data_IF_088677205279
#
_entry.id   IF_088677205279
#
_cell.length_a   1.000
_cell.length_b   1.000
_cell.length_c   1.000
_cell.angle_alpha   90.00
_cell.angle_beta   90.00
_cell.angle_gamma   90.00
#
_symmetry.space_group_name_H-M   'P 1'
#
loop_
_entity.id
_entity.type
_entity.pdbx_description
1 polymer ?
#
# COMPACT_ATOMS: atom_id res chain seq x y z
N UNK A 1 -2.39 -26.81 -12.27
CA UNK A 1 -2.13 -24.80 -12.22
C UNK A 1 -0.97 -24.64 -13.66
N UNK A 2 -1.50 -23.85 -14.52
CA UNK A 2 -0.11 -23.53 -15.76
C UNK A 2 -0.24 -21.91 -15.07
N UNK A 3 0.63 -21.57 -16.12
CA UNK A 3 1.93 -20.08 -15.55
C UNK A 3 1.57 -19.17 -16.44
N UNK A 4 0.93 -18.42 -16.14
CA UNK A 4 0.40 -17.15 -17.03
C UNK A 4 1.79 -16.35 -17.58
N UNK A 5 2.02 -16.10 -18.79
CA UNK A 5 2.82 -15.11 -19.99
C UNK A 5 1.91 -14.29 -20.86
N UNK A 6 3.01 -13.62 -20.96
CA UNK A 6 2.63 -12.60 -22.21
C UNK A 6 2.47 -13.60 -23.67
N UNK A 7 2.83 -14.74 -23.71
CA UNK A 7 2.46 -15.75 -24.96
C UNK A 7 1.69 -16.38 -24.52
N UNK A 8 0.94 -16.46 -24.12
CA UNK A 8 -0.27 -17.08 -23.51
C UNK A 8 -1.47 -16.20 -23.17
N UNK A 9 -1.30 -15.63 -22.20
CA UNK A 9 -2.49 -14.86 -21.97
C UNK A 9 -4.18 -14.45 -23.26
N UNK A 10 -3.39 -14.23 -24.46
CA UNK A 10 -4.55 -13.64 -25.45
C UNK A 10 -5.20 -14.99 -25.93
N UNK A 11 -4.13 -16.14 -26.01
CA UNK A 11 -5.02 -17.25 -26.42
C UNK A 11 -5.63 -18.10 -25.44
N UNK A 12 -5.42 -18.05 -23.95
CA UNK A 12 -6.11 -18.55 -22.79
C UNK A 12 -7.42 -17.43 -22.54
N UNK A 13 -7.47 -16.15 -22.68
CA UNK A 13 -8.62 -15.57 -23.01
C UNK A 13 -9.42 -15.71 -24.26
N UNK A 14 -9.30 -16.17 -25.36
CA UNK A 14 -10.22 -16.41 -26.29
C UNK A 14 -10.73 -17.76 -25.91
N UNK A 15 -9.84 -18.22 -25.86
CA UNK A 15 -10.33 -20.23 -25.44
C UNK A 15 -10.99 -20.02 -24.21
N UNK A 16 -11.39 -19.54 -23.33
CA UNK A 16 -12.05 -19.13 -22.28
C UNK A 16 -13.25 -18.09 -22.09
N UNK A 17 -13.61 -18.16 -22.94
CA UNK A 17 -14.30 -16.52 -23.76
C UNK A 17 -14.17 -15.35 -22.80
N UNK A 18 -13.47 -15.02 -22.23
CA UNK A 18 -13.23 -13.78 -21.58
C UNK A 18 -12.97 -12.62 -22.98
N UNK A 19 -12.52 -13.14 -23.47
CA UNK A 19 -12.03 -11.61 -24.78
C UNK A 19 -12.88 -12.26 -26.16
N UNK A 20 -13.12 -11.37 -26.86
CA UNK A 20 -13.91 -11.31 -28.12
C UNK A 20 -13.34 -11.75 -29.09
N UNK A 21 -13.19 -13.08 -29.92
CA UNK A 21 -12.71 -14.06 -30.73
C UNK A 21 -11.91 -13.27 -32.00
N UNK A 22 -12.81 -12.10 -31.89
CA UNK A 22 -12.72 -10.93 -33.28
C UNK A 22 -12.30 -9.62 -33.55
N UNK A 23 -11.59 -9.85 -31.98
CA UNK A 23 -11.03 -8.94 -31.25
C UNK A 23 -9.09 -8.80 -31.35
N UNK A 24 -8.70 -8.41 -32.17
CA UNK A 24 -6.59 -9.04 -31.89
C UNK A 24 -6.14 -8.15 -31.00
N UNK A 25 -5.66 -8.92 -30.19
CA UNK A 25 -5.03 -8.07 -28.65
C UNK A 25 -3.70 -8.74 -28.48
N UNK A 26 -3.19 -7.89 -27.51
CA UNK A 26 -1.40 -8.15 -27.43
C UNK A 26 -1.76 -7.99 -25.92
N UNK A 27 -0.59 -8.60 -25.50
CA UNK A 27 -0.58 -8.67 -23.66
C UNK A 27 0.48 -8.05 -23.63
N UNK A 28 0.69 -7.42 -22.63
CA UNK A 28 1.95 -6.72 -21.72
C UNK A 28 2.79 -7.32 -20.45
N UNK A 29 3.71 -6.93 -19.48
CA UNK A 29 3.58 -7.64 -18.27
C UNK A 29 3.70 -5.67 -17.80
N UNK A 30 2.83 -5.97 -17.09
CA UNK A 30 3.49 -4.84 -16.02
C UNK A 30 4.62 -5.34 -15.00
N UNK A 31 5.36 -4.12 -14.75
CA UNK A 31 6.53 -4.38 -13.92
C UNK A 31 5.90 -3.52 -12.68
N UNK A 32 6.76 -3.60 -11.58
CA UNK A 32 6.92 -3.15 -10.30
C UNK A 32 5.78 -3.72 -9.17
N UNK A 33 5.42 -4.91 -9.56
CA UNK A 33 5.09 -5.90 -8.64
C UNK A 33 5.97 -6.86 -8.18
N UNK A 34 6.18 -7.30 -6.98
CA UNK A 34 7.01 -8.71 -6.72
C UNK A 34 6.32 -9.98 -6.56
N UNK A 35 5.00 -9.65 -6.14
CA UNK A 35 4.56 -11.10 -5.37
C UNK A 35 3.50 -11.83 -6.49
N UNK A 36 3.18 -10.98 -7.82
CA UNK A 36 2.02 -11.85 -8.53
C UNK A 36 2.68 -11.64 -10.02
N UNK A 37 2.22 -12.44 -11.10
CA UNK A 37 2.09 -12.30 -12.43
C UNK A 37 1.15 -11.36 -12.92
N UNK A 38 1.71 -10.27 -13.71
CA UNK A 38 0.26 -8.73 -13.92
C UNK A 38 0.49 -8.68 -15.45
N UNK A 39 -0.27 -9.33 -16.10
CA UNK A 39 -0.38 -8.72 -17.21
C UNK A 39 -1.70 -7.76 -18.09
N UNK A 40 -1.34 -6.82 -18.89
CA UNK A 40 -2.30 -5.56 -19.44
C UNK A 40 -2.47 -6.67 -20.88
N UNK A 41 -3.86 -6.97 -21.11
CA UNK A 41 -4.49 -7.44 -22.31
C UNK A 41 -5.09 -6.30 -22.45
N UNK A 42 -4.76 -5.50 -24.12
CA UNK A 42 -5.37 -4.67 -24.83
C UNK A 42 -5.68 -4.70 -26.16
N UNK A 43 -6.45 -4.52 -26.61
CA UNK A 43 -6.65 -4.57 -28.68
C UNK A 43 -5.78 -3.59 -28.97
N UNK A 44 -5.35 -4.43 -29.89
CA UNK A 44 -4.33 -4.01 -31.50
C UNK A 44 -4.88 -2.69 -32.05
N UNK A 45 -6.20 -2.54 -32.38
CA UNK A 45 -6.47 -1.62 -33.20
C UNK A 45 -6.45 -0.47 -31.68
N UNK A 46 -6.54 0.81 -31.83
CA UNK A 46 -7.12 1.96 -30.96
C UNK A 46 -8.62 2.26 -31.30
N UNK A 47 -8.99 1.87 -32.73
CA UNK A 47 -10.69 2.03 -32.81
C UNK A 47 -11.50 0.97 -31.95
N UNK A 48 -10.76 0.05 -31.47
CA UNK A 48 -11.63 -0.99 -31.21
C UNK A 48 -12.47 -0.23 -29.37
N UNK A 49 -14.00 -0.66 -29.08
CA UNK A 49 -14.50 -0.60 -28.41
C UNK A 49 -14.68 -1.52 -27.58
N UNK A 50 -13.46 -2.63 -27.18
CA UNK A 50 -12.93 -3.60 -26.39
C UNK A 50 -11.79 -2.98 -25.64
N UNK A 51 -12.29 -2.52 -24.19
CA UNK A 51 -11.19 -2.31 -22.68
C UNK A 51 -10.57 -2.81 -22.76
N UNK A 52 -9.03 -2.83 -22.35
CA UNK A 52 -8.29 -3.36 -21.66
C UNK A 52 -8.69 -4.15 -20.63
N UNK A 53 -7.94 -5.24 -20.27
CA UNK A 53 -8.16 -5.82 -18.58
C UNK A 53 -6.45 -6.02 -18.17
N UNK A 54 -6.90 -6.50 -17.17
CA UNK A 54 -5.59 -6.72 -16.45
C UNK A 54 -5.37 -8.48 -16.21
N UNK A 55 -4.85 -8.90 -16.05
CA UNK A 55 -4.76 -10.97 -15.02
C UNK A 55 -4.03 -10.45 -13.89
N UNK A 56 -4.47 -11.01 -12.90
CA UNK A 56 -3.33 -11.14 -12.19
C UNK A 56 -3.54 -12.72 -11.51
N UNK A 57 -2.10 -13.34 -11.77
CA UNK A 57 -1.66 -14.86 -10.55
C UNK A 57 -0.85 -14.49 -9.68
N UNK A 58 -1.73 -15.17 -8.96
CA UNK A 58 -0.52 -15.56 -7.92
C UNK A 58 0.59 -16.09 -7.86
N UNK A 59 2.02 -16.01 -7.36
CA UNK A 59 2.86 -16.76 -7.47
C UNK A 59 3.71 -16.79 -5.71
N UNK A 60 4.00 -18.36 -5.56
CA UNK A 60 4.15 -18.75 -4.14
C UNK A 60 5.94 -18.09 -3.70
N UNK A 61 6.39 -17.99 -5.01
CA UNK A 61 7.78 -17.50 -5.09
C UNK A 61 7.53 -15.99 -5.37
N UNK A 62 8.20 -15.02 -4.09
CA UNK A 62 8.35 -13.47 -4.64
C UNK A 62 9.71 -12.99 -5.31
N UNK A 63 9.07 -12.23 -6.03
CA UNK A 63 10.71 -12.01 -7.54
C UNK A 63 11.62 -10.47 -6.36
N UNK A 64 12.13 -11.14 -5.73
CA UNK A 64 13.09 -10.31 -4.61
C UNK A 64 14.56 -11.02 -4.39
N UNK A 65 15.09 -10.42 -4.24
CA UNK A 65 16.59 -10.99 -4.30
C UNK A 65 16.52 -11.86 -3.09
N UNK A 66 15.80 -11.59 -1.74
CA UNK A 66 16.10 -12.49 -0.43
C UNK A 66 14.61 -13.61 -0.97
N UNK A 67 14.62 -14.92 -0.58
CA UNK A 67 14.24 -15.84 -0.49
C UNK A 67 12.99 -15.41 0.52
N UNK A 68 11.83 -15.06 -0.12
CA UNK A 68 10.02 -15.01 -0.13
C UNK A 68 9.29 -15.45 -0.32
N UNK A 69 8.55 -16.25 0.69
CA UNK A 69 7.33 -16.75 -0.08
C UNK A 69 6.19 -16.64 0.70
N UNK A 70 4.85 -16.82 0.08
CA UNK A 70 3.47 -16.43 0.89
C UNK A 70 2.60 -17.69 -0.24
N UNK A 71 1.66 -18.06 0.37
CA UNK A 71 0.32 -18.69 -0.15
C UNK A 71 -0.30 -18.29 -1.55
N UNK A 72 -0.83 -19.17 -2.13
CA UNK A 72 -1.00 -18.72 -2.99
C UNK A 72 -2.79 -17.94 -3.15
N UNK A 73 -3.65 -18.49 -2.13
CA UNK A 73 -4.88 -18.42 -1.86
C UNK A 73 -4.87 -16.47 -1.37
N UNK A 74 -3.79 -15.81 -1.08
CA UNK A 74 -4.31 -14.44 -0.94
C UNK A 74 -4.90 -13.52 -1.96
N UNK A 75 -4.52 -14.33 -3.55
CA UNK A 75 -5.17 -13.57 -4.47
C UNK A 75 -6.51 -13.13 -4.02
N UNK A 76 -7.16 -14.28 -3.40
CA UNK A 76 -8.81 -14.12 -3.47
C UNK A 76 -9.05 -13.67 -1.94
N UNK A 77 -8.07 -12.89 -1.06
CA UNK A 77 -8.19 -11.62 -0.16
C UNK A 77 -8.42 -10.55 -1.23
N UNK A 78 -7.25 -10.23 -2.11
CA UNK A 78 -7.43 -9.77 -3.19
C UNK A 78 -8.83 -9.35 -3.79
N UNK A 79 -9.50 -10.37 -4.07
CA UNK A 79 -10.56 -10.41 -5.16
C UNK A 79 -11.78 -9.88 -4.16
N UNK A 80 -11.94 -10.30 -3.07
CA UNK A 80 -12.97 -10.11 -1.76
C UNK A 80 -13.09 -8.94 -1.57
N UNK A 81 -11.71 -8.38 -0.86
CA UNK A 81 -11.31 -6.94 -0.85
C UNK A 81 -12.06 -6.33 -2.11
N UNK A 82 -11.28 -6.37 -3.13
CA UNK A 82 -12.03 -5.49 -4.41
C UNK A 82 -13.60 -5.26 -4.26
N UNK A 83 -14.10 -6.53 -4.25
CA UNK A 83 -15.85 -6.82 -4.38
C UNK A 83 -16.22 -5.59 -2.90
N UNK A 84 -16.11 -6.17 -2.10
CA UNK A 84 -16.64 -5.05 -1.12
C UNK A 84 -16.26 -3.67 -1.24
N UNK A 85 -15.03 -3.37 -1.67
CA UNK A 85 -14.66 -2.01 -1.50
C UNK A 85 -15.66 -1.07 -2.46
N UNK A 86 -15.85 -2.48 -4.25
CA UNK A 86 -16.63 -1.27 -5.09
C UNK A 86 -18.07 -1.15 -5.08
N UNK A 87 -18.38 -1.54 -3.39
CA UNK A 87 -19.46 -1.20 -3.30
C UNK A 87 -19.89 -0.19 -2.04
N UNK A 88 -18.59 0.49 -1.53
CA UNK A 88 -18.28 1.49 -0.79
C UNK A 88 -18.05 2.42 -1.31
N UNK A 89 -16.63 2.51 -2.24
CA UNK A 89 -16.01 3.55 -3.05
C UNK A 89 -16.55 4.07 -3.90
N UNK A 90 -16.48 5.53 -4.18
CA UNK A 90 -16.82 5.93 -5.64
C UNK A 90 -16.08 4.93 -6.30
N UNK A 91 -17.49 4.97 -8.16
CA UNK A 91 -17.16 3.89 -8.96
C UNK A 91 -15.62 4.60 -9.75
N UNK A 92 -14.69 3.61 -10.17
CA UNK A 92 -13.22 3.83 -10.55
C UNK A 92 -12.17 4.01 -9.62
N UNK A 93 -12.48 3.65 -8.29
CA UNK A 93 -11.84 3.93 -7.19
C UNK A 93 -10.82 2.92 -6.94
N UNK A 94 -11.71 1.88 -7.14
CA UNK A 94 -10.89 0.08 -7.45
C UNK A 94 -11.43 -0.76 -8.56
N UNK A 95 -10.18 -1.68 -8.97
CA UNK A 95 -11.15 -2.33 -10.31
C UNK A 95 -12.33 -3.15 -9.66
N UNK A 96 -12.70 -3.13 -11.04
CA UNK A 96 -14.26 -4.29 -10.98
C UNK A 96 -13.60 -5.74 -11.40
N UNK A 97 -14.03 -7.12 -10.92
CA UNK A 97 -14.07 -8.45 -11.06
C UNK A 97 -14.62 -9.05 -12.11
N UNK A 98 -13.97 -9.22 -13.09
CA UNK A 98 -14.52 -9.36 -14.29
C UNK A 98 -14.47 -11.19 -14.25
N UNK A 99 -13.43 -11.73 -13.67
CA UNK A 99 -13.97 -13.30 -13.65
C UNK A 99 -12.97 -13.79 -12.91
N UNK A 100 -12.78 -14.93 -12.20
CA UNK A 100 -12.20 -15.62 -11.24
C UNK A 100 -11.54 -17.45 -11.24
N UNK A 101 -10.89 -17.27 -11.47
CA UNK A 101 -10.39 -18.94 -12.09
C UNK A 101 -9.46 -19.78 -11.07
N UNK A 102 -10.25 -20.45 -9.76
CA UNK A 102 -9.65 -20.95 -8.79
C UNK A 102 -8.89 -21.90 -9.11
N UNK A 103 -8.65 -22.96 -9.72
CA UNK A 103 -7.54 -24.25 -10.22
C UNK A 103 -6.10 -23.49 -10.26
N UNK A 104 -6.30 -21.90 -10.73
CA UNK A 104 -5.21 -21.13 -11.35
C UNK A 104 -4.25 -19.91 -10.37
N UNK A 105 -5.52 -20.00 -9.45
CA UNK A 105 -4.96 -19.18 -8.73
C UNK A 105 -4.72 -17.28 -9.41
N UNK A 106 -5.78 -17.26 -10.54
CA UNK A 106 -5.79 -16.72 -11.60
C UNK A 106 -7.11 -15.71 -11.32
N UNK A 107 -7.22 -14.18 -11.38
CA UNK A 107 -8.15 -13.54 -11.99
C UNK A 107 -8.31 -12.24 -12.82
N UNK A 108 -9.46 -11.71 -13.80
CA UNK A 108 -9.29 -10.60 -14.82
C UNK A 108 -9.95 -9.48 -14.20
N UNK A 109 -9.44 -8.40 -14.04
CA UNK A 109 -10.26 -6.96 -13.89
C UNK A 109 -10.00 -6.26 -14.48
N UNK A 110 -10.83 -4.85 -14.51
CA UNK A 110 -10.93 -3.98 -15.85
C UNK A 110 -9.43 -2.95 -14.92
N UNK A 111 -9.05 -2.42 -16.06
CA UNK A 111 -7.74 -1.43 -16.21
C UNK A 111 -7.69 0.02 -15.60
N UNK A 112 -7.64 0.18 -14.60
CA UNK A 112 -7.50 1.74 -13.91
C UNK A 112 -6.63 2.38 -14.86
N UNK A 113 -5.31 1.63 -15.53
CA UNK A 113 -4.52 2.24 -15.17
C UNK A 113 -4.00 2.65 -16.93
N UNK A 114 -4.92 2.38 -17.57
CA UNK A 114 -4.35 2.63 -19.22
C UNK A 114 -3.56 3.92 -19.32
N UNK A 115 -4.25 4.87 -18.71
CA UNK A 115 -3.88 6.53 -19.13
C UNK A 115 -3.74 6.96 -17.88
N UNK A 116 -3.14 6.47 -17.03
CA UNK A 116 -3.11 7.35 -15.35
C UNK A 116 -1.01 7.06 -15.22
N UNK A 117 -0.98 8.07 -13.93
CA UNK A 117 0.22 7.88 -13.47
C UNK A 117 0.17 6.90 -12.54
N UNK A 118 1.19 6.33 -12.53
CA UNK A 118 1.39 6.19 -10.63
C UNK A 118 2.02 6.97 -9.49
N UNK A 119 1.54 7.46 -8.73
CA UNK A 119 1.64 8.52 -7.60
C UNK A 119 3.01 8.21 -7.12
N UNK A 120 3.48 7.23 -6.91
CA UNK A 120 5.17 7.15 -6.49
C UNK A 120 6.20 7.94 -7.92
N UNK A 121 6.10 7.68 -8.89
CA UNK A 121 7.00 7.93 -9.88
C UNK A 121 6.45 9.72 -9.63
N UNK A 122 5.21 10.50 -10.08
CA UNK A 122 5.22 11.63 -9.86
C UNK A 122 5.53 12.68 -8.12
N UNK A 123 5.22 11.52 -6.93
CA UNK A 123 6.71 12.65 -6.16
C UNK A 123 7.92 12.35 -6.07
N UNK A 124 8.33 11.22 -7.16
CA UNK A 124 9.82 10.94 -6.60
C UNK A 124 10.20 12.13 -7.91
N UNK A 125 9.49 12.83 -8.78
CA UNK A 125 9.92 13.74 -9.79
C UNK A 125 9.46 15.08 -9.09
N UNK A 126 9.20 14.82 -7.97
CA UNK A 126 8.93 16.66 -7.34
C UNK A 126 7.47 17.14 -7.51
N UNK A 127 6.81 16.35 -7.77
CA UNK A 127 5.44 16.58 -8.18
C UNK A 127 4.63 16.37 -7.09
N UNK A 128 4.16 17.30 -6.12
CA UNK A 128 3.17 17.14 -5.10
C UNK A 128 2.02 17.82 -5.07
N UNK A 129 0.98 17.58 -4.84
CA UNK A 129 -0.61 17.70 -4.82
C UNK A 129 -1.31 17.37 -3.76
N UNK A 130 -1.38 18.38 -2.77
CA UNK A 130 -2.08 18.18 -1.67
C UNK A 130 -3.51 17.65 -1.73
N UNK A 131 -4.01 17.94 -2.82
CA UNK A 131 -5.26 17.16 -3.47
C UNK A 131 -5.21 16.00 -3.64
N UNK A 132 -4.63 14.86 -3.57
CA UNK A 132 -4.33 13.96 -3.86
C UNK A 132 -4.28 12.85 -2.16
N UNK A 133 -3.05 13.81 -1.48
CA UNK A 133 -3.31 13.46 0.24
C UNK A 133 -4.47 13.50 0.52
N UNK A 134 -5.49 14.74 0.76
CA UNK A 134 -6.36 14.78 0.74
C UNK A 134 -7.63 13.86 0.59
N UNK A 135 -7.02 13.16 -0.66
CA UNK A 135 -8.13 12.36 -1.70
C UNK A 135 -7.92 10.81 -1.32
N UNK A 136 -6.62 11.08 -0.67
CA UNK A 136 -5.68 9.47 -0.01
C UNK A 136 -6.51 9.51 1.24
N UNK A 137 -6.46 10.55 2.48
CA UNK A 137 -7.28 10.54 3.41
C UNK A 137 -8.64 10.17 3.52
N UNK A 138 -9.63 10.79 2.40
CA UNK A 138 -10.56 10.29 2.38
C UNK A 138 -10.76 8.96 2.20
N UNK A 139 -9.95 8.19 1.15
CA UNK A 139 -10.44 6.99 0.98
C UNK A 139 -10.13 6.03 2.12
N UNK A 140 -8.62 6.58 2.33
CA UNK A 140 -8.90 5.45 3.52
C UNK A 140 -9.21 5.31 4.88
N UNK A 141 -9.65 6.82 4.99
CA UNK A 141 -11.08 7.02 6.26
C UNK A 141 -12.32 6.06 6.15
N UNK A 142 -12.89 6.22 4.38
CA UNK A 142 -14.04 5.60 4.03
C UNK A 142 -13.58 4.14 4.44
N UNK A 143 -12.60 3.46 3.65
CA UNK A 143 -12.33 1.92 3.79
C UNK A 143 -12.69 1.62 5.48
N UNK A 144 -12.04 2.10 6.56
CA UNK A 144 -11.50 2.11 7.72
C UNK A 144 -13.21 1.87 8.42
N UNK A 145 -13.51 3.24 8.27
CA UNK A 145 -15.22 3.47 9.02
C UNK A 145 -15.77 2.04 8.34
N UNK A 146 -16.43 2.00 6.63
CA UNK A 146 -17.23 1.04 6.26
C UNK A 146 -16.39 -0.49 6.72
N UNK A 147 -15.76 -0.72 7.33
CA UNK A 147 -14.88 -1.82 8.00
C UNK A 147 -15.45 -1.91 9.29
N UNK A 148 -16.01 -0.99 9.59
CA UNK A 148 -15.97 -1.25 11.31
C UNK A 148 -17.96 -1.16 10.88
N UNK A 149 -18.23 -0.78 10.10
CA UNK A 149 -19.60 -1.05 9.99
C UNK A 149 -19.98 -2.71 9.54
N UNK A 150 -19.36 -3.04 8.89
CA UNK A 150 -19.40 -4.66 8.65
C UNK A 150 -18.29 -5.56 9.41
N UNK A 151 -18.03 -4.99 10.72
CA UNK A 151 -17.05 -5.59 11.51
C UNK A 151 -17.37 -7.17 11.07
N UNK A 152 -19.13 -7.31 11.93
CA UNK A 152 -18.89 -8.70 12.08
C UNK A 152 -19.04 -9.84 10.66
N UNK A 153 -19.48 -9.46 9.58
CA UNK A 153 -18.68 -10.13 8.32
C UNK A 153 -16.98 -10.59 8.10
N UNK A 154 -16.24 -9.31 8.35
CA UNK A 154 -15.35 -9.20 8.19
C UNK A 154 -13.99 -10.18 9.04
N UNK A 155 -14.53 -9.96 10.26
CA UNK A 155 -14.22 -11.06 12.03
C UNK A 155 -14.48 -12.41 11.52
N UNK A 156 -15.07 -13.07 10.46
CA UNK A 156 -15.62 -14.39 10.37
C UNK A 156 -15.69 -15.02 8.92
N UNK A 157 -15.15 -13.53 7.79
CA UNK A 157 -14.50 -14.07 7.15
C UNK A 157 -13.00 -14.74 6.46
N UNK A 158 -12.59 -14.57 5.28
CA UNK A 158 -11.40 -15.07 4.76
C UNK A 158 -10.15 -13.66 5.61
N UNK A 159 -10.63 -12.58 5.33
CA UNK A 159 -10.15 -11.04 5.89
C UNK A 159 -9.73 -11.25 7.41
N UNK A 160 -10.10 -12.23 7.88
CA UNK A 160 -9.82 -12.64 9.82
C UNK A 160 -8.71 -13.44 10.10
N UNK A 161 -7.94 -13.89 8.42
CA UNK A 161 -6.90 -14.86 8.47
C UNK A 161 -6.03 -13.36 8.86
N UNK A 162 -4.70 -13.63 9.32
CA UNK A 162 -3.76 -12.40 9.70
C UNK A 162 -2.55 -13.31 8.65
N UNK A 163 -2.27 -14.95 8.79
CA UNK A 163 -1.05 -15.46 7.86
C UNK A 163 -0.26 -14.55 6.76
N UNK A 164 -1.52 -14.35 5.90
CA UNK A 164 -0.81 -13.11 4.77
C UNK A 164 -0.45 -11.80 5.21
N UNK A 165 -0.73 -11.19 5.77
CA UNK A 165 -0.11 -10.27 6.60
C UNK A 165 1.01 -10.73 7.48
N UNK A 166 1.07 -11.90 8.53
CA UNK A 166 2.83 -11.86 8.62
C UNK A 166 3.60 -12.20 7.98
N UNK A 167 3.11 -13.11 6.71
CA UNK A 167 4.24 -13.13 5.46
C UNK A 167 4.82 -12.03 5.28
N UNK A 168 3.70 -11.42 5.02
CA UNK A 168 4.34 -9.84 3.35
C UNK A 168 4.20 -8.85 4.57
N UNK A 169 4.26 -8.61 5.72
CA UNK A 169 4.30 -7.19 6.76
C UNK A 169 4.78 -7.51 8.01
N UNK A 170 4.33 -8.25 8.77
CA UNK A 170 5.47 -8.76 9.93
C UNK A 170 6.90 -9.13 9.93
N UNK A 171 6.69 -10.06 9.49
CA UNK A 171 8.58 -11.08 9.67
C UNK A 171 8.98 -10.34 8.70
N UNK A 172 8.70 -9.34 7.48
CA UNK A 172 9.84 -9.15 6.46
C UNK A 172 10.09 -7.49 7.54
N UNK A 173 8.94 -6.85 7.91
CA UNK A 173 9.64 -5.38 8.65
C UNK A 173 10.02 -5.49 9.85
N UNK A 174 9.03 -6.04 10.82
CA UNK A 174 9.20 -5.85 12.35
C UNK A 174 9.76 -6.67 12.58
N UNK A 175 10.21 -8.04 12.63
CA UNK A 175 10.54 -8.97 13.41
C UNK A 175 12.36 -9.07 12.28
N UNK A 176 12.20 -8.64 11.27
CA UNK A 176 13.52 -8.17 10.59
C UNK A 176 14.39 -7.02 11.19
N UNK A 177 13.59 -5.41 11.64
CA UNK A 177 14.48 -4.64 12.06
C UNK A 177 14.74 -5.01 13.68
N UNK A 178 13.90 -5.84 14.05
CA UNK A 178 14.02 -6.00 15.63
C UNK A 178 14.91 -6.31 16.05
N UNK A 179 15.25 -7.69 14.61
CA UNK A 179 16.65 -8.82 14.23
C UNK A 179 17.77 -7.53 14.59
N UNK A 180 17.58 -6.76 13.85
CA UNK A 180 18.93 -5.97 13.12
C UNK A 180 19.19 -4.78 14.07
N UNK A 181 18.01 -4.58 14.95
CA UNK A 181 18.42 -3.34 16.23
C UNK A 181 17.47 -3.82 17.02
N UNK A 182 18.25 -4.64 18.13
CA UNK A 182 17.59 -5.15 19.50
C UNK A 182 17.76 -4.13 20.47
N UNK A 183 17.73 -3.10 20.38
CA UNK A 183 17.19 -1.70 21.38
C UNK A 183 15.77 -1.51 21.19
N UNK A 184 15.29 -1.78 19.89
CA UNK A 184 13.92 -1.68 19.86
C UNK A 184 13.08 -2.89 19.45
N UNK A 185 13.51 -3.86 20.12
CA UNK A 185 12.82 -5.18 19.87
C UNK A 185 11.43 -5.38 20.78
N UNK A 186 11.75 -5.03 21.74
CA UNK A 186 10.53 -4.29 23.07
C UNK A 186 9.60 -4.11 22.56
N UNK A 187 10.26 -2.47 21.83
CA UNK A 187 8.81 -1.62 21.27
C UNK A 187 8.66 -2.26 20.26
N UNK A 188 9.31 -2.85 19.16
CA UNK A 188 8.21 -4.11 18.29
C UNK A 188 7.44 -5.20 18.54
N UNK A 189 7.68 -6.14 19.63
CA UNK A 189 6.99 -7.23 20.19
C UNK A 189 5.72 -6.54 20.62
N UNK A 190 5.80 -5.51 21.53
CA UNK A 190 4.66 -4.70 22.05
C UNK A 190 4.09 -4.25 20.96
N UNK A 191 4.37 -3.41 19.76
CA UNK A 191 3.62 -3.11 18.68
C UNK A 191 3.18 -3.92 18.15
N UNK A 192 3.20 -5.41 17.77
CA UNK A 192 2.71 -6.37 17.15
C UNK A 192 1.80 -6.92 17.89
N UNK A 193 1.65 -7.18 19.66
CA UNK A 193 1.10 -7.30 20.45
C UNK A 193 -0.24 -6.50 20.77
N UNK A 194 0.09 -5.65 20.25
CA UNK A 194 -1.23 -4.58 20.42
C UNK A 194 -1.92 -4.17 18.88
N UNK A 195 -1.75 -4.79 18.36
CA UNK A 195 -2.37 -5.27 16.72
C UNK A 195 -3.05 -6.62 16.68
N UNK A 196 -2.69 -7.12 17.22
CA UNK A 196 -3.35 -8.49 17.16
C UNK A 196 -4.37 -8.45 18.38
N UNK A 197 -4.42 -7.98 19.05
CA UNK A 197 -5.27 -7.46 20.76
C UNK A 197 -6.33 -6.59 20.74
N UNK A 198 -6.09 -5.82 19.71
CA UNK A 198 -6.47 -4.42 19.41
C UNK A 198 -8.79 -4.90 19.66
N UNK A 199 -8.69 -4.63 20.56
CA UNK A 199 -10.57 -4.77 20.45
C UNK A 199 -11.24 -3.82 19.13
N UNK A 200 -10.53 -2.77 19.27
CA UNK A 200 -11.71 -1.94 17.34
C UNK A 200 -11.12 -2.47 16.49
N UNK A 201 -11.28 -3.13 15.61
CA UNK A 201 -10.74 -3.31 14.20
C UNK A 201 -11.03 -3.04 13.40
N UNK A 202 -10.50 -3.69 11.89
CA UNK A 202 -11.51 -2.70 10.89
C UNK A 202 -10.98 -3.30 9.51
N UNK A 203 -11.11 -3.34 8.66
CA UNK A 203 -10.30 -3.24 7.44
C UNK A 203 -9.38 -2.71 7.06
N UNK A 204 -8.44 -3.23 7.18
CA UNK A 204 -6.84 -2.75 6.70
C UNK A 204 -6.33 -2.99 5.35
N UNK A 205 -5.96 -1.89 4.48
CA UNK A 205 -5.29 -2.14 3.32
C UNK A 205 -3.78 -3.21 3.23
N UNK A 206 -3.02 -2.75 4.02
CA UNK A 206 -1.93 -3.49 4.69
C UNK A 206 -0.86 -3.11 3.66
N UNK A 207 -1.30 -2.52 2.40
CA UNK A 207 -0.19 -2.26 1.29
C UNK A 207 -0.56 -0.71 1.05
N UNK A 208 -1.53 0.39 1.62
CA UNK A 208 -1.63 1.63 1.34
C UNK A 208 -0.58 2.52 0.99
N UNK A 209 -0.12 2.76 -0.14
CA UNK A 209 0.73 3.53 -0.45
C UNK A 209 0.75 4.07 -1.84
N UNK A 210 1.51 5.54 -1.71
CA UNK A 210 1.76 5.82 -3.36
C UNK A 210 2.39 4.94 -4.87
N UNK A 211 2.81 3.91 -4.52
CA UNK A 211 3.04 2.84 -5.42
C UNK A 211 1.73 2.49 -6.03
N UNK A 212 0.83 2.22 -5.26
CA UNK A 212 -0.19 1.36 -5.40
C UNK A 212 -1.65 2.44 -5.37
N UNK A 213 -1.62 3.45 -6.10
CA UNK A 213 -2.28 4.78 -6.26
C UNK A 213 -1.88 5.18 -8.13
N UNK A 214 -2.78 5.25 -8.75
CA UNK A 214 -2.96 5.39 -10.10
C UNK A 214 -3.95 6.88 -10.00
N UNK A 215 -3.20 7.53 -10.68
CA UNK A 215 -3.68 9.29 -10.98
C UNK A 215 -4.20 9.46 -12.23
N UNK A 216 -5.14 9.85 -12.60
CA UNK A 216 -5.64 10.44 -13.90
C UNK A 216 -5.84 11.57 -14.76
N UNK A 217 -6.21 11.63 -15.59
CA UNK A 217 -5.67 13.45 -16.16
C UNK A 217 -6.67 13.94 -15.32
N UNK A 218 -7.67 14.03 -14.39
CA UNK A 218 -8.80 14.59 -13.62
C UNK A 218 -7.83 14.76 -12.00
N UNK A 219 -7.07 13.70 -12.11
CA UNK A 219 -6.67 13.44 -10.70
C UNK A 219 -7.57 12.66 -9.76
N UNK A 220 -8.29 11.78 -10.13
CA UNK A 220 -9.11 11.15 -9.65
C UNK A 220 -8.04 9.51 -9.23
N UNK A 221 -8.57 9.40 -7.64
CA UNK A 221 -7.36 8.04 -7.33
C UNK A 221 -7.90 6.79 -7.82
N UNK A 222 -7.00 6.09 -8.33
CA UNK A 222 -7.35 4.73 -8.17
C UNK A 222 -6.76 3.61 -7.17
N UNK A 223 -7.06 3.13 -6.69
CA UNK A 223 -6.16 2.07 -5.60
C UNK A 223 -6.22 0.40 -6.17
N UNK A 224 -4.68 0.11 -6.05
CA UNK A 224 -5.03 -1.69 -6.67
C UNK A 224 -4.25 -2.12 -5.87
N UNK A 225 -4.02 -3.59 -5.56
CA UNK A 225 -3.02 -4.32 -4.78
C UNK A 225 -3.84 -4.23 -3.60
N UNK A 226 -4.62 -5.30 -3.09
CA UNK A 226 -5.54 -5.74 -2.32
C UNK A 226 -4.89 -6.81 -1.17
N UNK A 227 -4.16 -7.78 -1.59
CA UNK A 227 -3.80 -8.98 -1.78
C UNK A 227 -3.19 -9.57 0.12
N UNK A 228 -2.99 -8.34 0.71
CA UNK A 228 -2.48 -8.41 2.22
C UNK A 228 -3.63 -7.41 3.00
N UNK A 229 -4.72 -7.37 2.68
CA UNK A 229 -5.81 -6.26 2.95
C UNK A 229 -6.13 -7.72 4.35
N UNK A 230 -6.87 -7.26 5.07
CA UNK A 230 -7.26 -8.09 6.59
C UNK A 230 -7.73 -7.22 7.50
N UNK A 231 -8.44 -7.53 8.11
CA UNK A 231 -9.74 -6.97 9.59
C UNK A 231 -8.19 -6.91 10.72
N UNK A 232 -8.25 -5.75 10.76
CA UNK A 232 -7.05 -5.42 11.80
C UNK A 232 -6.80 -4.02 12.14
N UNK A 233 -5.97 -3.18 12.55
CA UNK A 233 -5.50 -1.86 13.08
C UNK A 233 -5.49 -1.29 12.18
N UNK A 234 -6.44 0.07 11.87
CA UNK A 234 -6.14 1.37 11.00
C UNK A 234 -5.04 1.78 11.39
N UNK A 235 -4.30 1.89 12.50
CA UNK A 235 -3.02 2.42 12.83
C UNK A 235 -1.97 1.89 11.76
N UNK A 236 -1.84 1.02 11.44
CA UNK A 236 -1.03 0.14 10.76
C UNK A 236 -0.65 1.01 9.05
N UNK A 237 -1.66 0.96 7.99
CA UNK A 237 -2.36 1.63 6.88
C UNK A 237 -1.64 3.28 7.08
N UNK A 238 -2.12 3.65 7.94
CA UNK A 238 -1.22 5.13 8.70
C UNK A 238 0.19 5.42 8.89
N UNK A 239 0.27 4.88 9.61
CA UNK A 239 2.04 4.64 9.38
C UNK A 239 2.88 3.94 8.24
N UNK A 240 2.11 3.42 7.56
CA UNK A 240 2.81 3.02 6.26
C UNK A 240 2.47 3.67 5.15
N UNK A 241 1.19 4.59 5.05
CA UNK A 241 1.78 5.94 4.20
C UNK A 241 2.01 6.65 4.41
N UNK A 242 2.45 7.35 5.60
CA UNK A 242 3.13 8.47 6.24
C UNK A 242 4.25 8.07 6.06
N UNK A 243 5.07 6.93 6.45
CA UNK A 243 5.91 6.56 6.15
C UNK A 243 6.80 6.84 4.65
N UNK A 244 6.04 6.49 4.00
CA UNK A 244 6.07 7.02 2.14
C UNK A 244 6.42 8.20 1.91
N UNK A 245 5.47 9.10 2.51
CA UNK A 245 6.01 10.84 2.40
C UNK A 245 7.30 11.15 3.15
N UNK A 246 7.17 10.71 4.32
CA UNK A 246 8.41 11.29 4.92
C UNK A 246 10.06 10.54 4.55
N UNK A 247 9.62 9.78 3.77
CA UNK A 247 10.91 8.89 3.27
C UNK A 247 11.34 9.71 1.81
N UNK A 248 10.03 10.29 1.69
CA UNK A 248 10.50 11.01 0.14
C UNK A 248 10.71 12.66 0.62
N UNK A 249 10.61 13.08 1.93
CA UNK A 249 10.74 14.53 1.86
C UNK A 249 12.43 14.26 2.71
N UNK A 250 12.99 13.14 2.98
CA UNK A 250 14.61 13.31 2.96
C UNK A 250 14.97 13.40 1.92
N UNK A 251 14.54 12.41 0.57
CA UNK A 251 15.16 12.81 -0.82
C UNK A 251 14.74 13.76 -1.22
N UNK A 252 13.86 14.68 -1.09
CA UNK A 252 13.82 16.01 -1.38
C UNK A 252 14.58 17.31 -0.95
N UNK A 253 14.76 17.29 0.25
CA UNK A 253 15.77 17.72 1.16
C UNK A 253 17.05 17.58 0.69
N UNK A 254 17.74 16.56 0.43
CA UNK A 254 19.02 16.07 0.03
C UNK A 254 19.39 16.28 -1.81
N UNK A 255 18.04 16.23 -2.45
CA UNK A 255 18.05 16.80 -3.61
C UNK A 255 18.03 18.77 -3.69
N UNK A 256 17.89 19.39 -2.83
CA UNK A 256 17.39 21.01 -2.49
C UNK A 256 16.03 21.29 -3.74
N UNK A 257 15.18 20.31 -3.41
CA UNK A 257 13.99 20.47 -4.52
C UNK A 257 13.33 21.73 -2.97
N UNK A 258 12.81 22.57 -3.91
CA UNK A 258 11.78 23.80 -3.03
C UNK A 258 10.47 22.73 -2.70
N UNK A 259 10.31 21.65 -2.65
CA UNK A 259 8.95 20.96 -2.45
C UNK A 259 8.80 20.51 -1.28
N UNK A 260 9.93 20.47 -1.02
CA UNK A 260 9.92 19.48 0.92
C UNK A 260 8.85 20.15 1.39
N UNK A 261 8.46 21.15 1.69
CA UNK A 261 7.41 22.08 2.74
C UNK A 261 6.26 21.20 2.04
N UNK A 262 5.98 21.33 0.98
CA UNK A 262 4.85 20.50 0.26
C UNK A 262 5.11 19.21 0.61
N UNK A 263 5.56 18.36 0.97
CA UNK A 263 5.58 17.22 0.91
C UNK A 263 5.33 17.27 2.62
N UNK A 264 5.74 18.04 3.73
CA UNK A 264 5.04 17.81 5.05
C UNK A 264 3.90 18.51 5.25
N UNK A 265 3.19 19.56 4.37
CA UNK A 265 1.96 19.99 4.24
C UNK A 265 1.04 18.75 3.82
N UNK A 266 1.02 18.11 2.95
CA UNK A 266 0.51 16.60 2.39
C UNK A 266 0.67 15.81 3.43
N UNK A 267 1.60 15.39 4.07
CA UNK A 267 1.28 14.80 5.76
C UNK A 267 0.20 15.24 6.37
N UNK A 268 -0.18 17.01 6.79
CA UNK A 268 -1.16 17.36 7.73
C UNK A 268 -2.27 17.41 6.84
N UNK A 269 -2.37 17.49 5.29
CA UNK A 269 -3.32 17.60 4.75
C UNK A 269 -4.40 16.05 4.66
N UNK A 270 -3.37 15.01 4.39
CA UNK A 270 -4.17 13.74 4.50
C UNK A 270 -4.54 13.40 6.10
N UNK A 271 -3.86 13.64 7.46
CA UNK A 271 -4.45 13.21 8.39
C UNK A 271 -5.57 13.91 9.02
N UNK A 272 -5.64 15.23 8.82
CA UNK A 272 -6.78 15.94 8.92
C UNK A 272 -7.93 15.12 8.17
N UNK A 273 -7.89 15.29 6.77
CA UNK A 273 -9.30 14.63 5.80
C UNK A 273 -9.32 13.27 6.48
N UNK A 274 -8.59 12.43 6.76
CA UNK A 274 -8.69 11.19 7.43
C UNK A 274 -9.21 10.89 9.28
N UNK A 275 -8.86 11.79 9.32
CA UNK A 275 -9.35 12.30 10.93
C UNK A 275 -11.52 12.44 10.65
N UNK A 276 -11.40 13.47 9.76
CA UNK A 276 -12.77 14.06 9.83
C UNK A 276 -13.57 12.86 8.78
N UNK A 277 -12.95 11.69 8.33
CA UNK A 277 -13.37 10.80 7.42
C UNK A 277 -13.73 9.22 8.53
N UNK A 278 -12.72 9.00 9.06
CA UNK A 278 -12.60 8.29 10.12
C UNK A 278 -13.44 7.97 11.25
N UNK A 279 -14.78 8.67 11.86
CA UNK A 279 -15.05 9.10 12.89
C UNK A 279 -15.90 8.19 14.08
N UNK A 280 -15.67 7.14 13.29
CA UNK A 280 -16.35 5.80 14.55
C UNK A 280 -15.01 5.56 15.55
N UNK A 281 -13.84 5.60 15.23
CA UNK A 281 -12.76 5.74 15.85
C UNK A 281 -13.37 5.70 18.10
N UNK A 282 -12.94 4.65 18.69
CA UNK A 282 -13.51 4.92 19.95
C UNK A 282 -12.28 5.58 20.90
N UNK A 283 -11.08 5.72 20.35
CA UNK A 283 -9.91 6.54 20.97
C UNK A 283 -9.15 6.94 19.85
N UNK A 284 -9.29 8.15 19.52
CA UNK A 284 -8.33 9.02 18.90
C UNK A 284 -6.76 9.29 18.99
N UNK A 285 -6.47 9.46 20.48
CA UNK A 285 -5.67 9.39 20.58
C UNK A 285 -4.73 8.17 20.94
N UNK A 286 -5.32 7.54 21.12
CA UNK A 286 -4.56 5.69 21.15
C UNK A 286 -4.52 4.99 19.62
N UNK A 287 -5.18 5.72 18.57
CA UNK A 287 -4.72 5.43 17.12
C UNK A 287 -3.73 5.96 16.74
N UNK A 288 -3.70 7.41 17.38
CA UNK A 288 -2.36 8.38 16.74
C UNK A 288 -1.12 7.95 16.64
N UNK A 289 -0.91 7.31 18.52
CA UNK A 289 0.17 7.00 19.00
C UNK A 289 0.64 5.55 18.25
N UNK A 290 0.00 4.60 17.75
CA UNK A 290 -0.39 3.36 17.56
C UNK A 290 0.30 3.79 15.72
N UNK A 291 0.15 4.95 14.66
CA UNK A 291 0.26 5.30 13.97
C UNK A 291 1.84 6.24 14.17
N UNK A 292 2.06 6.60 15.20
CA UNK A 292 3.40 7.20 14.90
C UNK A 292 4.25 6.07 14.96
N UNK A 293 4.05 4.78 15.79
CA UNK A 293 4.81 3.63 16.05
C UNK A 293 5.01 2.99 14.83
N UNK A 294 3.88 2.94 14.32
CA UNK A 294 3.86 1.96 12.81
C UNK A 294 4.64 2.91 11.41
N UNK A 295 4.49 4.46 11.84
CA UNK A 295 5.18 5.22 10.89
C UNK A 295 7.10 5.11 10.97
N UNK A 296 7.41 5.03 12.55
CA UNK A 296 8.44 5.10 12.66
C UNK A 296 8.77 3.40 12.30
N UNK A 297 8.33 2.65 12.69
CA UNK A 297 8.97 1.23 12.13
C UNK A 297 9.12 0.99 10.79
N UNK A 298 7.74 1.13 10.02
CA UNK A 298 7.61 0.77 8.55
C UNK A 298 8.62 1.99 7.92
N UNK A 299 9.31 3.24 8.57
CA UNK A 299 10.53 4.03 7.84
C UNK A 299 11.89 3.06 7.91
N UNK A 300 11.84 2.66 8.98
CA UNK A 300 12.95 1.74 9.74
C UNK A 300 12.91 0.33 8.92
N UNK A 301 11.66 -0.17 8.20
CA UNK A 301 11.69 -1.48 7.67
C UNK A 301 11.81 -0.63 6.02
N UNK A 302 12.27 0.45 5.90
CA UNK A 302 12.21 0.31 4.30
C UNK A 302 13.82 0.64 4.07
N UNK A 303 14.72 1.08 5.14
CA UNK A 303 16.15 1.16 5.29
C UNK A 303 16.90 -0.04 5.49
N UNK A 304 16.50 -0.73 6.82
CA UNK A 304 16.93 -1.97 7.27
C UNK A 304 16.27 -4.07 6.93
N UNK A 305 14.98 -3.61 6.49
CA UNK A 305 13.99 -4.26 6.57
C UNK A 305 14.42 -5.63 5.21
N UNK A 306 13.46 -6.53 4.84
CA UNK A 306 13.94 -7.30 3.46
C UNK A 306 13.50 -6.02 2.41
N UNK A 307 12.73 -5.09 2.31
CA UNK A 307 12.38 -4.85 0.87
C UNK A 307 12.55 -3.20 1.33
N UNK A 308 13.88 -2.68 1.35
CA UNK A 308 14.79 -1.43 1.06
C UNK A 308 14.19 -0.58 -0.19
N UNK A 309 14.14 0.60 0.21
CA UNK A 309 13.46 1.76 -0.81
C UNK A 309 15.21 2.01 -1.60
N UNK A 310 15.39 2.18 -2.85
CA UNK A 310 15.92 2.60 -3.90
C UNK A 310 16.68 3.82 -3.86
N UNK A 311 16.00 4.75 -3.52
CA UNK A 311 15.99 6.01 -3.29
C UNK A 311 16.47 6.87 -2.59
N UNK A 312 17.13 6.22 -1.77
CA UNK A 312 17.74 7.30 -0.48
C UNK A 312 18.78 7.21 -0.25
N UNK A 313 19.91 8.13 -0.39
CA UNK A 313 21.18 7.80 -0.12
C UNK A 313 21.56 7.63 1.43
N UNK A 314 22.70 6.94 1.22
CA UNK A 314 22.98 6.39 2.18
C UNK A 314 23.24 7.22 3.72
N UNK A 315 23.58 8.59 4.00
CA UNK A 315 23.47 9.73 4.76
C UNK A 315 21.58 9.82 5.22
N UNK A 316 20.78 10.06 3.76
CA UNK A 316 19.37 9.67 4.11
C UNK A 316 18.78 8.81 5.32
N UNK A 317 19.38 7.28 5.14
CA UNK A 317 18.85 6.32 5.80
C UNK A 317 19.72 5.85 7.11
N UNK A 318 20.93 6.74 7.40
CA UNK A 318 21.53 7.26 8.85
C UNK A 318 20.53 8.01 9.48
N UNK A 319 19.94 9.26 8.80
CA UNK A 319 19.33 9.91 9.36
C UNK A 319 17.70 9.29 9.75
N UNK A 320 17.46 8.61 8.94
CA UNK A 320 15.97 7.83 8.97
C UNK A 320 16.23 6.79 10.49
N UNK A 321 17.22 6.03 10.52
CA UNK A 321 17.87 4.95 11.59
C UNK A 321 17.48 6.19 12.76
N UNK A 322 18.48 6.87 12.85
CA UNK A 322 18.36 7.72 14.66
C UNK A 322 17.12 8.09 14.19
N UNK A 323 16.30 9.29 13.65
CA UNK A 323 14.77 9.58 14.06
C UNK A 323 13.82 8.36 14.45
N UNK A 324 14.15 7.46 13.80
CA UNK A 324 13.07 6.07 14.44
C UNK A 324 12.85 5.16 15.03
N UNK A 325 14.68 4.87 15.71
CA UNK A 325 14.89 4.51 16.45
C UNK A 325 14.56 5.04 18.12
N UNK A 326 14.99 6.88 18.06
CA UNK A 326 14.67 7.67 18.85
C UNK A 326 13.11 7.67 19.44
N UNK A 327 12.41 8.28 17.91
CA UNK A 327 10.71 7.84 18.23
C UNK A 327 10.41 6.69 18.90
N UNK A 328 10.35 5.47 18.31
CA UNK A 328 10.19 3.91 19.13
C UNK A 328 10.67 3.88 20.75
N UNK A 329 11.99 4.85 20.82
CA UNK A 329 12.44 4.26 22.00
C UNK A 329 11.75 5.49 23.06
N UNK A 330 11.47 6.66 22.64
CA UNK A 330 10.96 8.03 23.49
C UNK A 330 9.17 7.56 23.75
N UNK A 331 9.12 6.58 22.78
CA UNK A 331 7.25 6.40 22.73
C UNK A 331 6.84 7.34 22.29
N UNK A 332 7.68 8.42 20.89
CA UNK A 332 6.77 9.34 20.21
C UNK A 332 5.30 9.17 20.19
N UNK A 333 4.02 10.07 21.18
CA UNK A 333 3.05 9.74 20.58
C UNK A 333 1.67 10.54 19.77
N UNK A 334 2.51 11.65 19.35
CA UNK A 334 1.47 12.66 18.41
C UNK A 334 2.89 12.71 16.76
N UNK A 335 1.44 13.23 15.95
CA UNK A 335 2.19 13.04 14.53
C UNK A 335 2.98 14.65 14.41
N UNK A 336 2.67 15.32 14.65
CA UNK A 336 3.09 16.47 15.32
C UNK A 336 4.63 16.59 15.74
N UNK A 337 4.64 16.20 17.19
CA UNK A 337 5.55 16.08 17.92
C UNK A 337 7.20 15.13 17.19
N UNK A 338 6.20 13.99 15.97
CA UNK A 338 7.66 13.84 15.27
C UNK A 338 7.46 14.66 13.78
N UNK A 339 6.96 15.29 13.49
CA UNK A 339 6.99 16.08 12.34
C UNK A 339 8.03 17.57 12.61
N UNK A 340 7.81 17.98 14.08
CA UNK A 340 8.79 18.64 14.75
C UNK A 340 10.40 18.61 14.84
N UNK A 341 10.30 17.31 15.56
CA UNK A 341 11.52 16.67 15.41
C UNK A 341 12.40 15.80 14.21
N UNK A 342 11.70 16.08 13.18
CA UNK A 342 12.10 15.38 11.80
C UNK A 342 12.75 16.93 11.38
N UNK A 343 11.71 18.17 11.36
CA UNK A 343 12.04 19.49 11.10
C UNK A 343 13.40 20.08 11.78
N UNK A 344 13.41 19.50 12.78
CA UNK A 344 14.39 20.24 13.63
C UNK A 344 16.00 19.53 13.17
N UNK A 345 15.91 18.52 12.93
CA UNK A 345 16.66 17.26 12.17
C UNK A 345 17.43 18.39 10.67
N UNK A 346 16.70 18.50 9.93
CA UNK A 346 16.72 18.84 8.52
C UNK A 346 17.23 20.07 8.73
N UNK A 347 16.83 21.02 9.96
CA UNK A 347 18.33 22.27 9.90
C UNK A 347 19.10 22.26 10.50
N UNK A 348 19.51 21.19 11.32
CA UNK A 348 21.07 20.47 12.12
C UNK A 348 22.18 20.14 10.50
N UNK A 349 21.41 19.79 9.60
CA UNK A 349 22.18 19.30 8.39
C UNK A 349 22.14 20.18 7.79
N UNK A 350 21.90 21.43 7.48
CA UNK A 350 22.09 22.45 6.50
C UNK A 350 22.73 23.65 7.22
N UNK A 351 23.54 23.41 8.30
CA UNK A 351 24.64 24.36 9.04
C UNK A 351 25.50 23.66 8.91
#
# INVERSE_FOLDING_TARGET
MWTLSTENAVEHLHFAGYWPPHVPAQARMLTGGVSNMVIRVEPIEPSSQQPSMILKQSSELLRTKAEWRSRLDRIWIETETMKFLGDVLPPQTVPVILFEEQENYLFGMTDLGQTCDVWKLLLLEGRVEPGLARSAGLILGTIHESGLRHNESLQNGRLADWTVFDELRIDPYYRTIAKVHPIIAEPIQQLIHQMEHLPQKTLVHADFSPKNMLIDSENHLGLVDFETAHWGDPAFDLGFFLSHLVLKTFRAMRLGLPTREEFLDMISVFWEKYQDTFCSVENARALEYRAVQHLAACMLARVDGKSPVDYLAEADQDSVRVLTIEAMKNQTSRLEAFILTLKDRFHQETD
#
